data_IF_607633486598
#
_entry.id   IF_607633486598
#
_cell.length_a   1.000
_cell.length_b   1.000
_cell.length_c   1.000
_cell.angle_alpha   90.00
_cell.angle_beta   90.00
_cell.angle_gamma   90.00
#
_symmetry.space_group_name_H-M   'P 1'
#
loop_
_entity.id
_entity.type
_entity.pdbx_description
1 polymer ?
#
# COMPACT_ATOMS: atom_id res chain seq x y z
N UNK A 1 -2.03 28.59 12.94
CA UNK A 1 -0.71 29.35 12.26
C UNK A 1 0.37 29.27 13.88
N UNK A 2 0.15 29.90 14.28
CA UNK A 2 0.93 30.29 15.47
C UNK A 2 2.06 28.94 15.77
N UNK A 3 1.79 27.43 16.04
CA UNK A 3 2.30 26.34 16.39
C UNK A 3 3.47 25.76 15.28
N UNK A 4 3.38 26.56 13.87
CA UNK A 4 4.02 26.24 12.90
C UNK A 4 3.95 24.94 12.27
N UNK A 5 2.80 24.07 12.87
CA UNK A 5 3.08 22.88 11.62
C UNK A 5 2.85 23.03 10.13
N UNK A 6 3.35 22.34 9.22
CA UNK A 6 3.80 22.04 8.00
C UNK A 6 3.58 21.22 7.31
N UNK A 7 3.45 19.85 7.53
CA UNK A 7 3.00 18.23 7.50
C UNK A 7 1.86 17.64 8.42
N UNK A 8 0.95 16.94 8.09
CA UNK A 8 0.77 16.11 8.44
C UNK A 8 0.53 14.80 7.63
N UNK A 9 -0.11 13.53 8.49
CA UNK A 9 -0.03 12.60 7.62
C UNK A 9 -1.24 11.83 8.18
N UNK A 10 -2.30 11.66 8.47
CA UNK A 10 -3.63 10.80 8.98
C UNK A 10 -3.54 9.29 8.20
N UNK A 11 -3.71 8.53 8.88
CA UNK A 11 -4.57 7.35 8.63
C UNK A 11 -5.66 7.15 8.33
N UNK A 12 -6.07 6.58 6.73
CA UNK A 12 -7.70 6.27 6.71
C UNK A 12 -8.00 5.17 7.21
N UNK A 13 -7.25 4.51 6.11
CA UNK A 13 -6.96 3.04 7.07
C UNK A 13 -7.69 2.16 5.81
N UNK A 14 -9.12 2.44 6.10
CA UNK A 14 -10.21 1.76 5.22
C UNK A 14 -11.20 2.49 4.87
N UNK A 15 -12.16 2.18 3.99
CA UNK A 15 -13.76 2.69 4.04
C UNK A 15 -15.27 1.90 5.06
N UNK A 16 -14.51 1.07 5.95
CA UNK A 16 -15.61 0.17 6.55
C UNK A 16 -15.01 0.10 7.68
N UNK A 17 -15.29 -1.16 8.39
CA UNK A 17 -14.81 -1.29 10.15
C UNK A 17 -13.97 -1.24 10.76
N UNK A 18 -12.89 -1.05 9.25
CA UNK A 18 -11.54 -1.14 10.03
C UNK A 18 -11.38 0.90 10.47
N UNK A 19 -10.82 1.25 11.67
CA UNK A 19 -10.33 2.31 11.66
C UNK A 19 -11.62 3.44 12.18
N UNK A 20 -11.28 3.14 13.76
CA UNK A 20 -11.95 4.42 14.58
C UNK A 20 -10.78 5.77 14.69
N UNK A 21 -10.15 5.63 13.65
CA UNK A 21 -9.04 6.65 13.68
C UNK A 21 -9.37 8.13 12.93
N UNK A 22 -10.18 8.09 12.03
CA UNK A 22 -11.20 9.08 11.17
C UNK A 22 -11.95 9.71 11.97
N UNK A 23 -12.28 9.52 13.14
CA UNK A 23 -13.71 9.56 14.30
C UNK A 23 -14.90 10.02 13.55
N UNK A 24 -15.12 8.92 12.48
CA UNK A 24 -16.49 9.34 11.79
C UNK A 24 -17.52 8.15 12.10
N UNK A 25 -17.22 7.89 13.79
CA UNK A 25 -17.90 7.04 14.27
C UNK A 25 -18.32 5.48 13.49
N UNK A 26 -19.98 5.25 12.88
CA UNK A 26 -20.41 3.97 12.27
C UNK A 26 -20.19 4.40 10.95
N UNK A 27 -20.17 5.79 10.51
CA UNK A 27 -20.14 5.91 8.46
C UNK A 27 -18.89 5.03 8.51
N UNK A 28 -19.79 4.58 6.78
CA UNK A 28 -18.81 3.09 6.47
C UNK A 28 -19.22 3.87 4.79
N UNK A 29 -18.51 3.07 3.69
CA UNK A 29 -19.01 3.73 2.43
C UNK A 29 -18.72 4.92 2.15
N UNK A 30 -19.87 5.59 0.97
CA UNK A 30 -19.39 6.65 0.47
C UNK A 30 -19.72 7.61 1.65
N UNK A 31 -20.57 7.35 2.68
CA UNK A 31 -20.36 8.57 3.74
C UNK A 31 -19.31 8.77 4.83
N UNK A 32 -18.89 7.65 4.46
CA UNK A 32 -17.43 8.00 5.33
C UNK A 32 -16.29 8.59 4.60
N UNK A 33 -16.57 8.39 3.30
CA UNK A 33 -15.64 9.31 2.09
C UNK A 33 -15.85 10.62 2.21
N UNK A 34 -17.46 10.99 2.09
CA UNK A 34 -17.91 12.59 1.91
C UNK A 34 -17.00 13.02 3.36
N UNK A 35 -17.17 12.44 4.83
CA UNK A 35 -16.96 13.20 5.86
C UNK A 35 -15.59 13.66 6.03
N UNK A 36 -14.59 12.41 5.64
CA UNK A 36 -13.28 12.14 5.96
C UNK A 36 -12.65 13.53 4.95
N UNK A 37 -13.40 13.72 3.52
CA UNK A 37 -12.89 14.35 2.52
C UNK A 37 -12.89 15.80 3.07
N UNK A 38 -14.01 16.31 3.86
CA UNK A 38 -14.31 17.24 4.50
C UNK A 38 -13.43 17.69 5.58
N UNK A 39 -13.24 16.88 6.21
CA UNK A 39 -12.19 16.71 7.47
C UNK A 39 -11.08 17.48 7.12
N UNK A 40 -10.46 16.43 6.16
CA UNK A 40 -8.84 16.71 5.63
C UNK A 40 -8.55 18.45 4.45
N UNK A 41 -10.09 18.26 3.98
CA UNK A 41 -10.02 19.81 2.94
C UNK A 41 -10.05 20.95 4.27
N UNK A 42 -10.55 20.67 5.41
CA UNK A 42 -10.35 21.76 6.38
C UNK A 42 -9.26 21.99 6.77
N UNK A 43 -8.65 20.55 7.04
CA UNK A 43 -7.11 20.37 7.57
C UNK A 43 -6.12 21.06 6.59
N UNK A 44 -6.55 20.91 5.51
CA UNK A 44 -5.41 21.83 4.66
C UNK A 44 -5.70 23.08 4.14
N UNK A 45 -6.97 23.77 4.42
CA UNK A 45 -6.64 25.09 4.96
C UNK A 45 -5.68 25.76 5.99
N UNK A 46 -5.18 25.10 7.03
CA UNK A 46 -4.32 25.36 7.80
C UNK A 46 -3.11 24.58 7.93
N UNK A 47 -2.93 23.38 7.48
CA UNK A 47 -1.19 22.75 7.41
C UNK A 47 -1.10 22.70 5.77
N UNK A 48 -0.15 23.12 5.61
CA UNK A 48 0.46 23.16 3.79
C UNK A 48 0.45 21.94 3.35
N UNK A 49 0.57 21.11 4.12
CA UNK A 49 1.10 19.33 3.29
C UNK A 49 0.08 18.77 4.04
N UNK A 50 -0.51 17.82 3.70
CA UNK A 50 -1.31 16.52 4.06
C UNK A 50 -1.01 15.48 3.09
N UNK A 51 -0.73 14.26 3.48
CA UNK A 51 -0.88 12.96 3.54
C UNK A 51 -1.72 12.06 4.06
N UNK A 52 -2.45 11.32 2.90
CA UNK A 52 -3.12 10.29 3.26
C UNK A 52 -3.18 9.11 3.11
N UNK A 53 -3.00 8.28 4.10
CA UNK A 53 -2.45 6.85 4.13
C UNK A 53 -3.35 6.01 4.56
N UNK A 54 -3.74 5.16 3.29
CA UNK A 54 -4.78 3.50 3.23
C UNK A 54 -3.88 2.40 3.17
N UNK A 55 -4.90 1.04 4.10
CA UNK A 55 -4.23 0.13 3.62
C UNK A 55 -4.87 -0.75 2.44
N UNK A 56 -4.42 -1.38 1.58
CA UNK A 56 -5.14 -1.73 0.85
C UNK A 56 -5.03 -3.67 0.73
N UNK A 57 -6.40 -4.20 0.59
CA UNK A 57 -6.42 -5.75 0.79
C UNK A 57 -6.90 -6.16 2.08
N UNK A 58 -7.29 -5.17 2.91
CA UNK A 58 -7.64 -5.60 4.31
C UNK A 58 -8.78 -6.91 3.83
N UNK A 59 -8.98 -7.19 5.28
CA UNK A 59 -9.87 -8.89 5.37
C UNK A 59 -11.71 -8.16 5.15
N UNK A 60 -11.76 -6.39 5.28
CA UNK A 60 -13.05 -6.15 4.97
C UNK A 60 -13.17 -5.23 3.37
N UNK A 61 -12.30 -5.66 2.96
CA UNK A 61 -12.36 -5.10 1.31
C UNK A 61 -12.59 -6.09 0.58
N UNK A 62 -13.74 -6.14 0.04
CA UNK A 62 -14.74 -7.21 -0.96
C UNK A 62 -15.11 -6.47 -1.81
N UNK A 63 -14.18 -7.31 -3.38
CA UNK A 63 -14.96 -6.69 -4.71
C UNK A 63 -14.50 -5.49 -5.03
N UNK A 64 -14.81 -4.25 -6.08
CA UNK A 64 -14.26 -3.16 -6.51
C UNK A 64 -14.06 -1.96 -5.78
N UNK A 65 -15.51 -2.23 -4.95
CA UNK A 65 -15.92 -0.82 -3.94
C UNK A 65 -15.25 0.11 -3.42
N UNK A 66 -14.26 -1.01 -2.30
CA UNK A 66 -13.38 -0.14 -1.45
C UNK A 66 -12.00 0.75 -2.35
N UNK A 67 -11.52 0.24 -3.57
CA UNK A 67 -11.02 1.00 -4.64
C UNK A 67 -11.26 2.17 -5.58
N UNK A 68 -12.74 2.05 -5.59
CA UNK A 68 -13.55 3.15 -6.25
C UNK A 68 -13.90 4.20 -5.12
N UNK A 69 -14.43 3.83 -3.91
CA UNK A 69 -14.46 4.89 -2.89
C UNK A 69 -13.08 5.56 -2.36
N UNK A 70 -11.99 4.83 -2.73
CA UNK A 70 -10.51 5.88 -2.80
C UNK A 70 -10.24 6.58 -3.67
N UNK A 71 -10.92 6.25 -4.83
CA UNK A 71 -10.54 7.08 -6.45
C UNK A 71 -11.61 8.57 -6.12
N UNK A 72 -13.06 8.34 -5.58
CA UNK A 72 -13.93 9.22 -5.19
C UNK A 72 -12.89 10.50 -3.90
N UNK A 73 -12.70 9.66 -2.99
CA UNK A 73 -11.85 10.63 -2.19
C UNK A 73 -10.50 10.87 -2.57
N UNK A 74 -9.69 10.53 -3.85
CA UNK A 74 -8.80 11.97 -4.44
C UNK A 74 -9.53 12.72 -5.17
N UNK A 75 -10.74 12.38 -5.47
CA UNK A 75 -11.68 13.63 -6.54
C UNK A 75 -11.93 14.61 -5.45
N UNK A 76 -12.57 14.40 -4.19
CA UNK A 76 -13.32 15.09 -3.43
C UNK A 76 -12.08 16.02 -2.41
N UNK A 77 -10.70 15.36 -2.73
CA UNK A 77 -9.51 15.71 -1.52
C UNK A 77 -8.51 15.96 -2.45
N UNK A 78 -8.76 17.01 -3.67
CA UNK A 78 -7.50 16.52 -4.62
C UNK A 78 -5.79 17.51 -3.70
N UNK A 79 -5.75 18.14 -3.01
CA UNK A 79 -4.64 18.62 -2.27
C UNK A 79 -4.11 17.83 -1.42
N UNK A 80 -4.61 16.55 -1.14
CA UNK A 80 -4.10 15.83 -0.32
C UNK A 80 -3.51 14.98 -1.04
N UNK A 81 -2.04 14.24 -0.65
CA UNK A 81 -0.88 13.36 -1.40
C UNK A 81 -1.63 12.10 -1.11
N UNK A 82 -2.15 11.04 -1.70
CA UNK A 82 -2.66 10.14 -1.50
C UNK A 82 -1.07 9.13 -0.83
N UNK A 83 -1.40 7.93 -0.45
CA UNK A 83 -0.24 6.84 -0.19
C UNK A 83 -0.88 5.47 0.41
N UNK A 84 -0.26 4.78 -0.60
CA UNK A 84 -1.11 3.30 -0.74
C UNK A 84 -0.54 2.24 0.52
N UNK A 85 -0.34 1.66 1.23
CA UNK A 85 0.04 0.52 2.13
C UNK A 85 -0.33 -1.00 1.39
N UNK A 86 0.05 -1.71 1.44
CA UNK A 86 -0.29 -3.13 0.88
C UNK A 86 -0.80 -3.90 2.39
N UNK A 87 -1.20 -4.62 2.83
CA UNK A 87 -1.53 -5.45 3.77
C UNK A 87 -0.61 -6.50 4.11
N UNK A 88 0.35 -6.14 5.45
CA UNK A 88 1.76 -7.05 5.64
C UNK A 88 1.51 -7.21 7.18
N UNK A 89 1.86 -8.17 7.04
CA UNK A 89 2.21 -9.16 8.65
C UNK A 89 3.55 -8.65 8.84
N UNK A 90 4.08 -8.16 10.30
CA UNK A 90 5.21 -8.11 10.68
C UNK A 90 5.01 -8.59 12.35
N UNK A 91 6.01 -9.89 11.74
CA UNK A 91 5.54 -11.16 12.90
C UNK A 91 4.75 -10.59 14.01
N UNK A 92 4.76 -10.37 15.09
CA UNK A 92 3.38 -10.10 15.99
C UNK A 92 3.57 -9.24 16.55
N UNK A 93 3.63 -8.27 15.16
CA UNK A 93 3.51 -6.62 15.58
C UNK A 93 2.28 -6.00 16.21
N UNK A 94 1.16 -6.92 15.65
CA UNK A 94 -0.19 -6.76 15.72
C UNK A 94 -0.94 -8.60 15.91
N UNK A 95 -2.02 -8.51 16.94
CA UNK A 95 -3.01 -9.16 17.34
C UNK A 95 -3.30 -10.74 15.61
N UNK A 96 -3.53 -9.72 15.05
CA UNK A 96 -4.09 -10.35 13.83
C UNK A 96 -2.91 -11.24 13.03
N UNK A 97 -1.87 -10.62 12.92
CA UNK A 97 -0.69 -11.34 12.15
C UNK A 97 -0.55 -12.51 12.55
N UNK A 98 -0.46 -13.77 13.62
CA UNK A 98 -0.80 -14.66 14.31
C UNK A 98 -1.74 -15.51 13.75
N UNK A 99 -3.39 -14.30 13.53
CA UNK A 99 -4.46 -15.20 12.80
C UNK A 99 -4.18 -15.42 11.50
N UNK A 100 -3.47 -14.37 10.97
CA UNK A 100 -2.99 -14.66 9.52
C UNK A 100 -1.86 -15.89 9.30
N UNK A 101 -0.80 -15.94 9.90
CA UNK A 101 -0.06 -17.13 10.04
C UNK A 101 -0.88 -18.52 10.52
N UNK A 102 -2.14 -18.46 11.16
CA UNK A 102 -2.69 -20.11 11.71
C UNK A 102 -4.07 -20.04 10.18
N UNK A 103 -4.10 -18.95 9.64
CA UNK A 103 -5.29 -19.15 8.40
C UNK A 103 -4.17 -19.27 7.43
N UNK A 104 -2.82 -19.91 7.42
CA UNK A 104 -1.63 -19.92 5.99
C UNK A 104 -1.94 -18.96 4.89
N UNK A 105 -1.92 -17.76 5.25
CA UNK A 105 -2.27 -16.45 4.79
C UNK A 105 -0.89 -15.63 4.52
N UNK A 106 0.33 -16.00 5.32
CA UNK A 106 1.38 -15.41 5.29
C UNK A 106 2.87 -15.85 4.16
N UNK A 107 2.77 -15.11 3.45
CA UNK A 107 4.42 -15.95 2.34
C UNK A 107 5.74 -15.17 3.16
N UNK A 108 6.22 -16.59 2.08
CA UNK A 108 7.89 -16.61 2.79
C UNK A 108 8.55 -15.47 2.21
N UNK A 109 7.97 -14.46 2.03
CA UNK A 109 9.07 -13.46 1.09
C UNK A 109 10.52 -13.07 2.58
N UNK A 110 11.52 -12.53 1.54
CA UNK A 110 12.75 -12.43 2.99
C UNK A 110 12.02 -11.06 2.87
N UNK A 111 12.72 -10.81 4.21
CA UNK A 111 12.26 -9.98 5.13
C UNK A 111 12.64 -8.25 4.62
N UNK A 112 13.66 -8.09 3.90
CA UNK A 112 13.92 -6.82 2.78
C UNK A 112 13.06 -6.24 2.06
N UNK A 113 11.90 -7.53 1.57
CA UNK A 113 10.89 -7.15 1.14
C UNK A 113 9.19 -6.72 2.22
N UNK A 114 9.41 -6.78 3.21
CA UNK A 114 8.65 -6.75 4.17
C UNK A 114 9.04 -4.59 4.13
N UNK A 115 8.16 -4.12 3.52
CA UNK A 115 8.40 -2.66 3.48
C UNK A 115 6.64 -2.28 3.44
N UNK A 116 5.84 -2.80 3.43
CA UNK A 116 4.12 -2.58 2.46
C UNK A 116 3.91 -1.60 2.17
N UNK A 117 5.11 -0.92 1.16
CA UNK A 117 5.28 -0.25 0.54
C UNK A 117 5.20 -0.45 -1.40
N UNK A 118 5.65 -1.73 -1.33
CA UNK A 118 5.91 -1.94 -2.95
C UNK A 118 5.08 -3.76 -2.78
N UNK A 119 5.54 -4.16 -1.42
CA UNK A 119 5.39 -5.79 -1.45
C UNK A 119 4.28 -6.01 -0.34
N UNK A 120 3.71 -7.22 -0.44
CA UNK A 120 2.73 -7.49 0.55
C UNK A 120 2.76 -9.09 0.27
N UNK A 121 2.92 -9.46 1.92
CA UNK A 121 3.44 -10.74 2.26
C UNK A 121 1.81 -11.49 2.86
N UNK A 122 0.73 -10.78 2.91
CA UNK A 122 -0.35 -11.69 3.40
C UNK A 122 -1.01 -11.93 2.09
N UNK A 123 -2.03 -13.02 1.95
CA UNK A 123 -2.69 -13.39 0.92
C UNK A 123 -4.19 -13.04 1.08
N UNK A 124 -4.37 -11.76 0.13
CA UNK A 124 -6.14 -11.09 0.27
C UNK A 124 -7.24 -12.35 0.41
N UNK A 125 -7.98 -12.22 1.89
CA UNK A 125 -9.38 -12.94 1.99
C UNK A 125 -9.91 -12.89 0.65
N UNK A 126 -10.44 -11.95 -0.10
CA UNK A 126 -11.70 -12.02 -0.68
C UNK A 126 -11.05 -11.72 -2.64
N UNK A 127 -9.90 -11.55 -2.24
CA UNK A 127 -9.09 -11.46 -3.82
C UNK A 127 -8.57 -12.68 -4.15
N UNK A 128 -8.49 -13.01 -5.36
CA UNK A 128 -7.74 -13.56 -6.01
C UNK A 128 -6.40 -12.52 -6.40
N UNK A 129 -4.99 -13.18 -6.29
CA UNK A 129 -3.46 -12.20 -6.72
C UNK A 129 -3.61 -11.15 -7.76
N UNK A 130 -4.04 -11.72 -9.30
CA UNK A 130 -4.59 -11.21 -10.41
C UNK A 130 -5.37 -9.81 -10.49
N UNK A 131 -6.67 -10.40 -9.41
CA UNK A 131 -7.54 -9.30 -9.45
C UNK A 131 -7.39 -8.40 -8.39
N UNK A 132 -6.58 -8.50 -7.77
CA UNK A 132 -6.01 -7.73 -6.34
C UNK A 132 -5.33 -6.64 -6.88
N UNK A 133 -4.02 -6.90 -7.82
CA UNK A 133 -2.92 -6.69 -8.75
C UNK A 133 -3.76 -5.47 -9.30
N UNK A 134 -4.53 -6.12 -10.03
CA UNK A 134 -5.58 -4.87 -11.46
C UNK A 134 -6.36 -4.12 -10.35
N UNK A 135 -7.28 -3.84 -9.73
CA UNK A 135 -7.42 -3.01 -8.47
C UNK A 135 -6.21 -1.87 -7.82
N UNK A 136 -5.38 -2.59 -7.64
CA UNK A 136 -4.17 -1.85 -7.34
C UNK A 136 -3.56 -0.94 -8.08
N UNK A 137 -3.64 -1.84 -9.26
CA UNK A 137 -2.98 -0.60 -10.75
C UNK A 137 -3.97 0.33 -10.83
N UNK A 138 -5.41 -0.13 -11.27
CA UNK A 138 -6.23 0.83 -11.87
C UNK A 138 -6.44 2.08 -10.70
N UNK A 139 -6.44 1.83 -9.31
CA UNK A 139 -6.61 2.64 -8.21
C UNK A 139 -5.14 3.91 -8.25
N UNK A 140 -3.89 3.37 -8.58
CA UNK A 140 -2.57 3.84 -8.77
C UNK A 140 -2.35 4.70 -10.28
N UNK A 141 -2.62 4.13 -10.48
CA UNK A 141 -2.87 4.75 -12.33
C UNK A 141 -4.15 6.32 -12.40
N UNK A 142 -5.21 5.96 -11.72
CA UNK A 142 -5.85 7.16 -11.58
C UNK A 142 -5.46 7.80 -10.60
N UNK A 143 -4.85 7.68 -9.33
CA UNK A 143 -4.47 8.18 -8.70
C UNK A 143 -3.20 9.51 -8.52
N UNK A 144 -2.06 9.18 -9.84
CA UNK A 144 -1.28 9.58 -10.25
C UNK A 144 -1.30 10.03 -11.94
N UNK A 145 -2.46 9.94 -12.22
CA UNK A 145 -2.68 10.39 -13.48
C UNK A 145 -2.35 11.61 -13.51
N UNK A 146 -2.12 12.14 -14.67
CA UNK A 146 -1.69 13.70 -15.16
C UNK A 146 -3.26 14.47 -14.84
N UNK A 147 -4.19 13.93 -14.87
CA UNK A 147 -5.53 14.48 -14.48
C UNK A 147 -5.57 15.12 -13.10
N UNK A 148 -5.09 14.01 -12.27
CA UNK A 148 -4.96 13.52 -11.02
C UNK A 148 -4.24 14.23 -10.18
N UNK A 149 -3.23 14.23 -11.24
CA UNK A 149 -1.91 15.62 -10.54
C UNK A 149 -2.29 16.93 -10.52
N UNK A 150 -2.58 17.20 -11.56
CA UNK A 150 -3.08 19.28 -11.94
C UNK A 150 -3.97 19.38 -11.01
N UNK A 151 -4.50 18.92 -10.95
CA UNK A 151 -6.15 18.75 -9.73
C UNK A 151 -5.45 18.94 -8.23
N UNK A 152 -4.73 18.55 -7.99
CA UNK A 152 -3.62 18.63 -6.88
C UNK A 152 -2.63 19.34 -6.98
N UNK A 153 -1.96 20.03 -7.76
CA UNK A 153 -1.37 20.93 -8.13
C UNK A 153 -1.74 22.47 -7.99
N UNK A 154 -3.16 22.51 -8.42
CA UNK A 154 -4.43 23.48 -8.28
C UNK A 154 -4.85 23.55 -6.89
N UNK A 155 -5.14 22.59 -5.93
CA UNK A 155 -5.88 22.93 -4.99
C UNK A 155 -4.59 23.05 -4.07
N UNK A 156 -3.16 23.01 -4.07
CA UNK A 156 -2.64 23.31 -3.14
C UNK A 156 -1.99 24.51 -3.38
N UNK A 157 -2.42 25.36 -2.10
CA UNK A 157 -1.79 26.97 -2.36
C UNK A 157 -0.27 27.57 -1.65
N UNK A 158 0.64 26.43 -0.79
CA UNK A 158 1.95 26.56 -0.79
C UNK A 158 2.83 25.95 -1.28
N UNK A 159 4.00 26.99 -2.06
CA UNK A 159 4.92 26.42 -3.20
C UNK A 159 5.90 25.11 -2.99
N UNK A 160 6.05 25.13 -2.00
CA UNK A 160 7.03 24.20 -1.56
C UNK A 160 6.24 22.77 -1.58
N UNK A 161 4.96 22.52 -0.80
CA UNK A 161 4.04 21.08 -1.04
C UNK A 161 3.75 20.97 -2.66
N UNK A 162 3.42 21.93 -3.20
CA UNK A 162 2.94 21.89 -4.75
C UNK A 162 3.69 21.22 -5.49
N UNK A 163 5.11 21.18 -5.35
CA UNK A 163 6.39 21.09 -6.46
C UNK A 163 6.78 19.54 -5.68
N UNK A 164 6.77 19.91 -4.04
CA UNK A 164 6.98 18.44 -3.83
C UNK A 164 6.05 16.80 -4.13
N UNK A 165 4.73 17.15 -3.93
CA UNK A 165 3.77 16.33 -4.94
C UNK A 165 3.79 16.11 -6.01
N UNK A 166 4.15 16.92 -7.28
CA UNK A 166 4.87 16.46 -8.76
C UNK A 166 5.81 15.55 -8.56
N UNK A 167 6.79 16.12 -7.92
CA UNK A 167 8.07 14.89 -7.76
C UNK A 167 8.03 13.71 -7.75
N UNK A 168 7.05 13.85 -6.28
CA UNK A 168 6.56 12.56 -5.67
C UNK A 168 5.89 11.65 -6.35
N UNK A 169 4.61 12.03 -7.32
CA UNK A 169 4.10 11.67 -8.28
C UNK A 169 4.55 11.15 -9.26
N UNK A 170 5.57 11.66 -9.86
CA UNK A 170 6.46 11.09 -11.12
C UNK A 170 7.94 10.29 -10.73
N UNK A 171 8.21 9.89 -9.79
CA UNK A 171 9.57 9.44 -9.08
C UNK A 171 8.98 8.26 -8.69
N UNK A 172 9.97 7.65 -7.97
CA UNK A 172 9.38 6.18 -7.52
C UNK A 172 8.37 6.31 -6.69
N UNK A 173 7.66 7.10 -6.56
CA UNK A 173 6.17 7.07 -5.34
C UNK A 173 4.87 6.59 -5.98
N UNK A 174 5.00 7.19 -7.40
CA UNK A 174 3.59 7.22 -8.38
C UNK A 174 4.25 5.92 -9.35
N UNK A 175 4.79 6.47 -10.43
CA UNK A 175 5.48 5.80 -11.85
C UNK A 175 6.36 4.66 -11.39
N UNK A 176 7.50 5.01 -10.75
CA UNK A 176 7.93 3.59 -10.45
C UNK A 176 7.28 2.66 -9.63
N UNK A 177 5.86 2.94 -8.56
CA UNK A 177 5.50 1.79 -7.72
C UNK A 177 4.11 1.07 -9.16
N UNK A 178 3.55 1.87 -9.60
CA UNK A 178 3.08 1.43 -11.12
C UNK A 178 3.46 0.13 -11.55
N UNK A 179 5.19 0.56 -12.46
CA UNK A 179 5.51 -0.03 -13.02
C UNK A 179 5.74 -1.27 -12.55
N UNK A 180 5.87 -1.49 -11.21
CA UNK A 180 6.39 -2.38 -10.35
C UNK A 180 5.26 -3.43 -10.08
N UNK A 181 4.20 -2.89 -9.79
CA UNK A 181 2.69 -3.39 -9.99
C UNK A 181 2.51 -3.97 -11.43
N UNK A 182 2.75 -3.02 -12.49
CA UNK A 182 2.87 -3.72 -13.80
C UNK A 182 3.77 -5.06 -13.86
N UNK A 183 4.65 -4.94 -13.40
CA UNK A 183 5.51 -6.30 -13.78
C UNK A 183 4.99 -7.31 -12.46
N UNK A 184 4.74 -7.24 -11.61
CA UNK A 184 4.31 -8.17 -10.34
C UNK A 184 2.76 -8.43 -11.02
N UNK A 185 2.07 -7.96 -11.58
CA UNK A 185 0.92 -8.62 -12.16
C UNK A 185 0.98 -9.47 -13.40
N UNK A 186 1.97 -9.20 -14.39
CA UNK A 186 2.85 -9.57 -15.53
C UNK A 186 2.88 -11.24 -15.23
N UNK A 187 3.44 -11.03 -13.83
CA UNK A 187 4.34 -12.16 -13.51
C UNK A 187 3.62 -13.45 -13.11
N UNK A 188 2.17 -12.46 -12.45
CA UNK A 188 1.26 -13.87 -11.70
C UNK A 188 0.70 -13.85 -13.18
N UNK A 189 0.58 -13.72 -14.46
CA UNK A 189 0.08 -14.36 -15.21
C UNK A 189 1.14 -15.13 -16.20
N UNK A 190 2.07 -15.26 -16.33
CA UNK A 190 3.12 -15.42 -17.61
C UNK A 190 3.99 -16.34 -16.81
N UNK A 191 4.17 -16.39 -15.45
CA UNK A 191 5.21 -16.66 -14.57
C UNK A 191 4.87 -17.92 -13.54
N UNK A 192 4.82 -19.88 -13.98
CA UNK A 192 3.46 -20.09 -13.46
C UNK A 192 4.66 -20.16 -11.94
N UNK A 193 6.12 -20.18 -11.29
CA UNK A 193 6.72 -20.46 -10.50
C UNK A 193 6.26 -19.55 -9.48
N UNK A 194 6.49 -18.11 -9.97
CA UNK A 194 6.26 -17.22 -9.38
C UNK A 194 4.38 -16.94 -9.42
N UNK A 195 3.78 -17.51 -9.65
CA UNK A 195 2.09 -17.76 -9.34
C UNK A 195 2.35 -18.27 -7.99
N UNK A 196 3.11 -20.09 -8.36
CA UNK A 196 2.91 -20.60 -7.62
C UNK A 196 2.86 -20.61 -6.22
N UNK A 197 4.55 -19.48 -6.01
CA UNK A 197 4.50 -19.43 -3.97
C UNK A 197 3.88 -17.98 -3.94
N UNK A 198 3.23 -17.39 -4.62
CA UNK A 198 1.95 -16.42 -3.96
C UNK A 198 0.65 -17.16 -3.67
N UNK A 199 0.40 -18.58 -4.50
CA UNK A 199 -0.64 -18.87 -3.84
C UNK A 199 -0.01 -19.62 -2.83
N UNK A 200 0.76 -19.98 -2.56
CA UNK A 200 1.65 -20.61 -1.38
C UNK A 200 1.50 -22.30 -1.71
N UNK A 201 1.68 -22.63 -2.86
CA UNK A 201 1.91 -23.97 -3.56
C UNK A 201 3.23 -24.94 -3.81
N UNK A 202 4.27 -23.76 -3.21
CA UNK A 202 5.64 -23.63 -2.90
C UNK A 202 6.14 -22.54 -2.01
N UNK A 203 7.34 -22.77 -1.11
CA UNK A 203 7.75 -22.31 -0.88
C UNK A 203 9.00 -21.71 -1.36
N UNK A 204 9.56 -22.13 -2.35
CA UNK A 204 10.74 -22.19 -3.26
C UNK A 204 10.64 -20.60 -4.02
N UNK A 205 11.40 -19.68 -3.03
CA UNK A 205 12.04 -18.13 -3.58
C UNK A 205 11.79 -18.03 -5.04
N UNK A 206 10.95 -16.91 -5.68
CA UNK A 206 10.88 -16.59 -7.14
C UNK A 206 12.44 -16.43 -7.58
N UNK A 207 13.09 -16.50 -8.65
CA UNK A 207 14.25 -16.04 -9.10
C UNK A 207 14.06 -14.38 -8.99
N UNK A 208 12.60 -13.74 -9.76
CA UNK A 208 12.77 -12.21 -9.54
C UNK A 208 12.83 -11.73 -7.86
N UNK A 209 12.69 -12.08 -7.08
CA UNK A 209 13.30 -11.45 -5.84
C UNK A 209 14.43 -12.29 -5.61
N UNK A 210 15.48 -12.85 -5.61
CA UNK A 210 16.88 -12.87 -5.76
C UNK A 210 17.71 -12.14 -6.61
N UNK A 211 17.25 -12.18 -7.80
CA UNK A 211 17.99 -10.82 -8.84
C UNK A 211 17.63 -9.72 -8.19
N UNK A 212 16.54 -9.08 -7.72
CA UNK A 212 16.09 -8.58 -7.36
C UNK A 212 17.32 -7.96 -6.07
N UNK A 213 17.55 -8.87 -5.21
CA UNK A 213 18.18 -8.40 -3.90
C UNK A 213 20.17 -8.53 -4.56
N UNK A 214 20.24 -9.00 -5.27
CA UNK A 214 21.31 -8.98 -6.17
C UNK A 214 22.03 -7.63 -6.41
N UNK A 215 21.06 -6.88 -7.32
CA UNK A 215 20.67 -5.86 -7.80
C UNK A 215 20.82 -4.84 -7.27
N UNK A 216 20.16 -5.26 -5.95
CA UNK A 216 19.92 -3.84 -4.79
C UNK A 216 21.39 -4.13 -3.93
N UNK A 217 21.88 -5.00 -3.50
CA UNK A 217 23.20 -4.89 -2.56
C UNK A 217 24.39 -4.87 -3.49
N UNK A 218 24.03 -5.09 -5.06
CA UNK A 218 25.63 -5.08 -6.09
C UNK A 218 26.42 -6.02 -5.43
N UNK A 219 27.51 -5.90 -4.90
CA UNK A 219 28.97 -6.44 -4.73
C UNK A 219 28.82 -6.84 -3.47
N UNK A 220 27.95 -6.39 -2.37
CA UNK A 220 27.81 -6.91 -1.39
C UNK A 220 26.81 -8.23 -1.34
N UNK A 221 26.02 -8.56 -2.48
CA UNK A 221 25.54 -9.67 -2.57
C UNK A 221 26.07 -11.06 -2.43
N UNK A 222 27.34 -11.10 -2.97
CA UNK A 222 28.58 -12.01 -2.29
C UNK A 222 28.67 -12.50 -0.77
N UNK A 223 28.72 -11.50 0.22
CA UNK A 223 28.75 -11.74 1.22
C UNK A 223 27.48 -11.63 2.12
N UNK A 224 26.20 -12.25 1.40
CA UNK A 224 25.20 -12.91 2.37
C UNK A 224 24.97 -14.19 2.99
N UNK A 225 25.01 -14.31 3.80
CA UNK A 225 24.86 -15.48 4.68
C UNK A 225 24.00 -16.55 4.73
N UNK A 226 24.33 -17.69 4.19
CA UNK A 226 23.59 -19.25 3.83
C UNK A 226 22.44 -18.61 4.63
N UNK A 227 21.38 -19.09 3.72
CA UNK A 227 19.09 -18.45 4.43
C UNK A 227 18.86 -16.92 4.43
N UNK A 228 20.27 -16.11 4.28
CA UNK A 228 20.19 -14.90 4.65
C UNK A 228 18.54 -14.39 3.37
N UNK A 229 18.12 -15.19 3.05
CA UNK A 229 16.91 -14.82 1.93
C UNK A 229 15.76 -15.87 2.31
N UNK A 230 16.30 -16.55 3.34
CA UNK A 230 15.11 -17.58 4.07
C UNK A 230 14.06 -16.55 4.81
N UNK A 231 12.93 -17.24 4.94
CA UNK A 231 12.05 -16.35 5.99
C UNK A 231 11.13 -17.52 6.45
N UNK A 232 10.69 -17.83 7.52
CA UNK A 232 9.61 -18.77 8.06
C UNK A 232 8.52 -17.32 8.65
N UNK A 233 7.52 -17.72 8.00
CA UNK A 233 6.08 -17.21 7.94
C UNK A 233 5.67 -16.92 9.30
N UNK A 234 5.76 -18.38 9.85
CA UNK A 234 4.80 -18.97 10.99
C UNK A 234 6.14 -19.11 11.81
N UNK A 235 7.44 -18.50 12.51
CA UNK A 235 7.89 -18.48 13.17
C UNK A 235 6.88 -18.16 14.65
N UNK A 236 6.10 -17.27 14.48
CA UNK A 236 6.21 -16.35 15.64
C UNK A 236 5.26 -17.16 16.53
N UNK A 237 3.85 -18.43 15.35
CA UNK A 237 2.60 -19.12 15.70
C UNK A 237 3.18 -20.15 16.28
N UNK A 238 4.68 -20.74 15.92
CA UNK A 238 5.57 -21.64 16.85
C UNK A 238 5.61 -21.69 17.94
N UNK A 239 5.99 -20.24 18.23
CA UNK A 239 6.72 -20.02 19.43
C UNK A 239 5.52 -19.47 20.42
N UNK A 240 4.39 -19.71 20.31
CA UNK A 240 3.42 -19.70 21.36
C UNK A 240 3.10 -21.05 22.23
#
# INVERSE_FOLDING_TARGET
KQNGFKGILPGIESWYVLGNKSKTGKLEGIDKVRQVSEHVNLIMRYIPYVQTNFVLGLDVDEGPEPFELTKRFVDMTPGAFPVYSLLSAFGQAAPVNVEYQRANRVLPVPFQFLNAYQDMNVKPKHYAWPDFYDQVLDLSKYSYSWHSIINRYKAIKAMIPRWMNVLRAVSSSGFGRIRYYEEVRRRLEVDRQFRRFFEQETSELPQFYVDRVRKELGLLSEWLPEGALSHDPNAYLRSE
#
